data_IF_182497390957
#
_entry.id   IF_182497390957
#
_cell.length_a   1.000
_cell.length_b   1.000
_cell.length_c   1.000
_cell.angle_alpha   90.00
_cell.angle_beta   90.00
_cell.angle_gamma   90.00
#
_symmetry.space_group_name_H-M   'P 1'
#
loop_
_entity.id
_entity.type
_entity.pdbx_description
1 polymer ?
#
# COMPACT_ATOMS: atom_id res chain seq x y z
N UNK A 1 36.15 87.30 -69.31
CA UNK A 1 36.37 86.89 -67.86
C UNK A 1 34.74 87.64 -66.80
N UNK A 2 34.11 85.87 -66.33
CA UNK A 2 33.97 85.46 -65.57
C UNK A 2 33.26 83.88 -65.79
N UNK A 3 33.49 82.81 -65.24
CA UNK A 3 32.45 81.56 -65.68
C UNK A 3 31.84 81.53 -63.91
N UNK A 4 30.64 81.14 -64.02
CA UNK A 4 30.65 79.97 -63.07
C UNK A 4 29.08 79.18 -62.99
N UNK A 5 29.01 77.96 -63.14
CA UNK A 5 28.13 76.63 -63.38
C UNK A 5 27.43 76.36 -62.04
N UNK A 6 26.21 75.37 -62.03
CA UNK A 6 25.69 74.61 -61.13
C UNK A 6 23.94 74.77 -61.17
N UNK A 7 23.43 74.25 -61.02
CA UNK A 7 23.15 72.76 -60.65
C UNK A 7 22.46 71.80 -61.55
N UNK A 8 22.30 70.30 -61.88
CA UNK A 8 21.88 69.22 -62.52
C UNK A 8 21.29 68.49 -61.04
N UNK A 9 20.34 68.28 -60.95
CA UNK A 9 20.37 66.97 -60.03
C UNK A 9 19.12 67.12 -58.75
N UNK A 10 18.15 65.90 -59.45
CA UNK A 10 17.41 65.13 -58.04
C UNK A 10 15.77 65.83 -57.44
N UNK A 11 14.88 65.86 -57.86
CA UNK A 11 13.92 65.91 -57.86
C UNK A 11 13.81 64.18 -57.52
N UNK A 12 13.82 63.74 -56.99
CA UNK A 12 13.20 61.89 -56.74
C UNK A 12 13.69 61.41 -55.42
N UNK A 13 13.19 62.45 -54.35
CA UNK A 13 13.90 61.69 -53.22
C UNK A 13 12.89 60.61 -52.73
N UNK A 14 12.91 59.23 -52.95
CA UNK A 14 11.97 58.40 -52.87
C UNK A 14 12.09 58.04 -50.97
N UNK A 15 11.50 58.81 -50.15
CA UNK A 15 12.19 58.71 -48.83
C UNK A 15 11.36 56.67 -49.12
N UNK A 16 12.24 55.93 -48.86
CA UNK A 16 12.58 54.61 -48.49
C UNK A 16 12.21 54.36 -47.07
N UNK A 17 10.40 54.82 -46.45
CA UNK A 17 10.28 54.69 -45.81
C UNK A 17 9.78 52.91 -45.65
N UNK A 18 10.84 52.04 -44.73
CA UNK A 18 10.34 51.01 -44.27
C UNK A 18 9.57 50.93 -43.54
N UNK A 19 8.30 50.23 -44.01
CA UNK A 19 7.20 50.01 -44.06
C UNK A 19 7.22 48.83 -43.23
N UNK A 20 6.70 48.66 -41.99
CA UNK A 20 7.17 47.38 -41.13
C UNK A 20 5.18 46.67 -41.40
N UNK A 21 5.35 45.31 -42.45
CA UNK A 21 4.72 44.63 -42.76
C UNK A 21 3.69 44.32 -41.65
N UNK A 22 3.56 44.88 -40.15
CA UNK A 22 2.31 44.43 -39.15
C UNK A 22 0.85 44.79 -39.83
N UNK A 23 0.50 43.50 -39.26
CA UNK A 23 -0.76 43.65 -39.40
C UNK A 23 -1.73 43.67 -37.89
N UNK A 24 -2.49 45.25 -38.40
CA UNK A 24 -3.48 45.71 -36.67
C UNK A 24 -4.32 45.33 -37.05
N UNK A 25 -4.94 44.56 -35.48
CA UNK A 25 -6.84 44.79 -35.80
C UNK A 25 -7.44 45.36 -34.74
N UNK A 26 -8.03 46.24 -34.76
CA UNK A 26 -8.56 47.68 -33.79
C UNK A 26 -7.48 48.24 -33.27
N UNK A 27 -6.11 48.24 -33.91
CA UNK A 27 -4.86 49.09 -33.15
C UNK A 27 -4.32 49.62 -34.27
N UNK A 28 -3.83 51.10 -34.12
CA UNK A 28 -3.38 51.69 -35.51
C UNK A 28 -2.05 51.81 -35.19
N UNK A 29 -1.39 51.31 -34.15
CA UNK A 29 -0.25 51.12 -33.62
C UNK A 29 0.67 49.60 -33.21
N UNK A 30 0.37 48.88 -34.35
CA UNK A 30 0.85 46.91 -33.66
C UNK A 30 1.69 46.73 -33.69
N UNK A 31 2.26 46.42 -31.56
CA UNK A 31 3.05 45.77 -31.58
C UNK A 31 3.89 45.10 -31.90
N UNK A 32 3.21 43.69 -32.41
CA UNK A 32 3.87 42.40 -33.08
C UNK A 32 3.62 42.74 -34.73
N UNK A 33 3.86 41.10 -35.09
CA UNK A 33 3.39 41.07 -36.24
C UNK A 33 2.26 41.20 -36.66
N UNK A 34 1.13 40.35 -36.10
CA UNK A 34 0.02 40.61 -36.02
C UNK A 34 -0.45 40.72 -34.40
N UNK A 35 -1.46 41.99 -34.34
CA UNK A 35 -1.99 42.61 -32.84
C UNK A 35 -2.79 43.04 -33.00
N UNK A 36 -3.82 42.07 -32.49
CA UNK A 36 -5.50 42.02 -32.10
C UNK A 36 -5.90 42.78 -30.88
N UNK A 37 -6.27 43.86 -30.96
CA UNK A 37 -6.69 44.14 -30.16
C UNK A 37 -8.24 44.12 -29.49
N UNK A 38 -9.05 44.29 -28.20
CA UNK A 38 -10.38 44.45 -28.61
C UNK A 38 -11.20 45.26 -28.56
N UNK A 39 -12.43 45.26 -29.21
CA UNK A 39 -13.08 46.45 -29.94
C UNK A 39 -13.94 47.01 -28.46
N UNK A 40 -14.17 46.57 -27.52
CA UNK A 40 -14.53 46.85 -26.36
C UNK A 40 -14.34 46.07 -25.34
N UNK A 41 -14.27 46.33 -24.35
CA UNK A 41 -13.73 45.89 -22.83
C UNK A 41 -15.21 45.59 -21.65
N UNK A 42 -16.38 46.06 -22.52
CA UNK A 42 -17.31 46.11 -21.52
C UNK A 42 -18.57 45.06 -21.55
N UNK A 43 -18.12 44.21 -22.37
CA UNK A 43 -18.85 42.52 -22.56
C UNK A 43 -20.12 42.92 -23.46
N UNK A 44 -20.02 43.89 -24.08
CA UNK A 44 -21.30 44.19 -25.28
C UNK A 44 -20.73 43.33 -26.54
N UNK A 45 -19.70 42.76 -27.02
CA UNK A 45 -18.92 42.35 -28.01
C UNK A 45 -18.16 40.82 -27.63
N UNK A 46 -18.27 40.32 -28.70
CA UNK A 46 -17.22 39.00 -28.65
C UNK A 46 -16.76 38.85 -29.41
N UNK A 47 -14.99 39.40 -28.55
CA UNK A 47 -13.91 39.15 -28.85
C UNK A 47 -13.12 38.21 -28.72
N UNK A 48 -12.05 37.76 -29.94
CA UNK A 48 -11.51 36.49 -30.05
C UNK A 48 -10.66 36.09 -31.53
N UNK A 49 -9.96 35.42 -32.01
CA UNK A 49 -9.46 34.38 -32.77
C UNK A 49 -10.41 33.18 -33.12
N UNK A 50 -10.86 33.29 -34.45
CA UNK A 50 -11.02 31.85 -34.47
C UNK A 50 -10.10 30.90 -36.23
N UNK A 51 -9.10 30.17 -35.28
CA UNK A 51 -8.25 29.71 -36.06
C UNK A 51 -9.63 28.55 -37.12
N UNK A 52 -8.80 28.33 -38.55
CA UNK A 52 -9.07 27.40 -39.65
C UNK A 52 -9.76 25.99 -38.97
N UNK A 53 -10.89 25.85 -38.96
CA UNK A 53 -11.55 24.14 -38.83
C UNK A 53 -11.35 23.70 -39.44
N UNK A 54 -10.71 22.38 -39.05
CA UNK A 54 -10.39 21.01 -39.74
C UNK A 54 -11.36 19.67 -39.48
N UNK A 55 -11.20 18.85 -39.75
CA UNK A 55 -11.63 17.68 -39.31
C UNK A 55 -10.84 16.83 -39.40
N UNK A 56 -10.47 15.67 -38.90
CA UNK A 56 -9.55 15.10 -38.40
C UNK A 56 -8.92 14.27 -40.11
N UNK A 57 -10.06 14.23 -40.45
CA UNK A 57 -9.49 13.45 -42.25
C UNK A 57 -9.36 14.64 -43.06
N UNK A 58 -8.97 15.94 -43.00
CA UNK A 58 -8.86 17.23 -43.69
C UNK A 58 -7.10 17.41 -43.11
N UNK A 59 -6.61 16.89 -42.27
CA UNK A 59 -5.35 17.18 -41.25
C UNK A 59 -4.89 15.99 -42.16
N UNK A 60 -5.41 14.65 -41.92
CA UNK A 60 -4.38 13.86 -42.45
C UNK A 60 -4.04 13.56 -44.66
N UNK A 61 -5.70 14.56 -45.08
CA UNK A 61 -5.42 14.78 -46.03
C UNK A 61 -4.16 15.61 -46.81
N UNK A 62 -3.82 16.58 -45.66
CA UNK A 62 -2.84 17.58 -45.91
C UNK A 62 -1.53 17.10 -45.22
N UNK A 63 -1.25 15.82 -44.87
CA UNK A 63 -0.33 15.62 -43.77
C UNK A 63 1.22 16.48 -45.03
N UNK A 64 1.12 16.16 -46.35
CA UNK A 64 1.72 16.74 -46.88
C UNK A 64 2.31 18.21 -46.98
N UNK A 65 1.64 18.74 -46.62
CA UNK A 65 1.47 20.62 -46.49
C UNK A 65 1.90 21.25 -45.68
N UNK A 66 1.72 19.98 -43.98
CA UNK A 66 2.60 20.52 -42.90
C UNK A 66 4.08 19.76 -42.83
N UNK A 67 4.72 20.61 -42.82
CA UNK A 67 6.61 20.28 -42.30
C UNK A 67 6.93 21.23 -41.64
N UNK A 68 8.60 21.40 -41.71
CA UNK A 68 9.06 22.47 -40.33
C UNK A 68 8.71 23.86 -40.87
N UNK A 69 8.30 24.73 -41.92
CA UNK A 69 8.39 25.56 -42.24
C UNK A 69 6.83 26.17 -41.25
N UNK A 70 5.89 25.23 -41.15
CA UNK A 70 4.65 25.33 -40.77
C UNK A 70 4.88 24.93 -39.09
N UNK A 71 5.41 24.86 -38.65
CA UNK A 71 5.59 24.58 -36.36
C UNK A 71 5.09 25.96 -36.23
N UNK A 72 4.46 25.77 -35.58
CA UNK A 72 3.40 26.72 -34.58
C UNK A 72 1.80 27.04 -35.78
N UNK A 73 1.83 26.14 -36.58
CA UNK A 73 -0.16 27.00 -37.43
C UNK A 73 -1.05 26.20 -36.19
N UNK A 74 -1.70 26.88 -36.02
CA UNK A 74 -3.02 26.65 -35.28
C UNK A 74 -3.99 26.48 -35.85
N UNK A 75 -4.85 25.29 -35.29
CA UNK A 75 -6.36 25.19 -36.25
C UNK A 75 -7.11 24.39 -34.89
N UNK A 76 -8.40 24.37 -35.20
CA UNK A 76 -9.25 24.38 -34.48
C UNK A 76 -9.69 22.99 -34.92
N UNK A 77 -9.93 21.77 -34.06
CA UNK A 77 -10.20 20.00 -34.72
C UNK A 77 -11.64 20.30 -34.92
N UNK A 78 -12.56 19.78 -35.72
CA UNK A 78 -14.09 20.09 -35.07
C UNK A 78 -14.83 18.94 -35.31
N UNK A 79 -14.10 17.74 -35.87
CA UNK A 79 -14.53 16.45 -35.51
C UNK A 79 -13.33 15.88 -35.69
N UNK A 80 -13.34 14.64 -34.50
CA UNK A 80 -12.36 13.47 -34.92
C UNK A 80 -13.00 12.07 -35.18
N UNK A 81 -13.90 11.69 -35.76
CA UNK A 81 -14.70 10.40 -35.64
C UNK A 81 -14.38 10.38 -37.76
N UNK A 82 -13.97 11.21 -38.06
CA UNK A 82 -13.55 11.03 -39.57
C UNK A 82 -12.05 11.37 -39.89
N UNK A 83 -11.71 10.03 -40.86
CA UNK A 83 -10.07 9.55 -41.24
C UNK A 83 -9.67 8.83 -39.58
N UNK A 84 -8.24 8.01 -39.64
CA UNK A 84 -7.64 7.74 -38.24
C UNK A 84 -6.77 8.65 -37.96
N UNK A 85 -6.15 8.30 -36.58
CA UNK A 85 -5.42 8.60 -35.45
C UNK A 85 -4.06 8.10 -36.26
N UNK A 86 -3.43 8.57 -37.02
CA UNK A 86 -2.41 8.45 -37.63
C UNK A 86 -1.22 9.06 -38.03
N UNK A 87 -0.36 9.05 -38.65
CA UNK A 87 0.85 9.78 -39.18
C UNK A 87 1.05 11.23 -38.18
N UNK A 88 0.94 12.51 -39.14
CA UNK A 88 1.41 13.46 -37.93
C UNK A 88 -0.31 13.64 -37.19
N UNK A 89 -1.75 13.25 -37.28
CA UNK A 89 -2.86 13.10 -36.41
C UNK A 89 -2.54 12.26 -35.53
N UNK A 90 -1.72 11.51 -35.06
CA UNK A 90 -2.19 10.64 -34.19
C UNK A 90 -2.36 11.05 -32.70
N UNK A 91 -2.11 11.92 -32.37
CA UNK A 91 -2.43 12.53 -31.23
C UNK A 91 -3.61 13.14 -31.06
N UNK A 92 -4.35 13.29 -32.33
CA UNK A 92 -5.54 14.53 -32.56
C UNK A 92 -6.79 13.28 -32.21
N UNK A 93 -7.43 13.03 -30.87
CA UNK A 93 -7.86 12.05 -29.95
C UNK A 93 -9.58 12.93 -29.54
N UNK A 94 -8.96 14.21 -29.53
CA UNK A 94 -10.57 15.08 -28.77
C UNK A 94 -10.56 16.13 -29.93
N UNK A 95 -11.69 16.41 -30.02
CA UNK A 95 -12.34 18.24 -30.68
C UNK A 95 -11.65 18.79 -29.80
N UNK A 96 -10.95 19.80 -30.66
CA UNK A 96 -10.23 21.47 -29.32
C UNK A 96 -9.21 22.37 -30.49
N UNK A 97 -8.56 22.78 -29.45
CA UNK A 97 -7.34 23.54 -30.27
C UNK A 97 -6.10 22.58 -30.53
N UNK A 98 -5.40 22.89 -31.88
CA UNK A 98 -4.55 21.90 -32.29
C UNK A 98 -3.33 22.76 -32.79
N UNK A 99 -1.80 22.83 -32.35
CA UNK A 99 -0.71 23.23 -32.80
C UNK A 99 0.22 22.29 -33.40
N UNK A 100 0.66 22.69 -34.41
CA UNK A 100 1.83 21.81 -35.72
C UNK A 100 3.18 22.03 -34.74
N UNK A 101 3.94 20.93 -34.01
CA UNK A 101 4.95 20.97 -32.97
C UNK A 101 6.22 21.15 -34.71
N UNK A 102 6.11 20.65 -35.80
CA UNK A 102 6.78 20.50 -36.76
C UNK A 102 6.89 19.31 -37.37
N UNK A 103 6.43 18.12 -36.61
CA UNK A 103 6.17 16.29 -36.47
C UNK A 103 4.59 15.74 -36.03
N UNK A 104 4.10 16.66 -35.41
CA UNK A 104 2.40 15.88 -34.87
C UNK A 104 1.43 17.20 -34.71
N UNK A 105 0.77 17.24 -34.51
CA UNK A 105 -0.54 17.66 -33.99
C UNK A 105 -1.15 17.64 -32.83
N UNK A 106 -0.15 18.61 -32.07
CA UNK A 106 -0.17 18.45 -30.53
C UNK A 106 -1.44 18.91 -29.69
N UNK A 107 -2.56 18.87 -28.88
CA UNK A 107 -3.88 19.00 -28.68
C UNK A 107 -3.10 20.57 -27.13
N UNK A 108 -3.59 21.90 -27.33
CA UNK A 108 -3.93 22.57 -25.92
C UNK A 108 -4.64 22.22 -25.34
N UNK A 109 -3.94 20.89 -24.40
CA UNK A 109 -4.44 20.25 -23.30
C UNK A 109 -3.80 19.96 -21.97
N UNK A 110 -3.73 20.63 -21.22
CA UNK A 110 -2.22 19.91 -19.91
C UNK A 110 -3.19 19.51 -19.08
N UNK A 111 -2.16 18.02 -18.97
CA UNK A 111 -2.46 17.31 -17.77
C UNK A 111 -2.74 17.49 -16.38
N UNK A 112 -3.53 16.95 -15.11
CA UNK A 112 -4.03 17.67 -14.02
C UNK A 112 -2.90 17.54 -13.13
N UNK A 113 -1.55 16.37 -13.45
CA UNK A 113 -0.56 16.49 -12.54
C UNK A 113 0.78 17.37 -13.44
N UNK A 114 1.99 17.72 -12.46
CA UNK A 114 3.44 18.45 -12.69
C UNK A 114 4.12 17.16 -12.87
N UNK A 115 5.75 16.80 -13.21
CA UNK A 115 6.58 16.72 -13.61
C UNK A 115 7.20 16.83 -12.36
N UNK A 116 7.34 15.53 -11.88
CA UNK A 116 7.89 15.06 -10.40
C UNK A 116 9.40 15.96 -10.59
N UNK A 117 9.55 16.94 -9.92
CA UNK A 117 11.15 17.73 -9.33
C UNK A 117 10.36 19.49 -10.23
N UNK A 118 10.08 19.39 -10.96
CA UNK A 118 9.39 20.79 -11.81
C UNK A 118 8.34 21.50 -11.29
N UNK A 119 7.91 22.38 -11.80
CA UNK A 119 6.95 23.36 -11.98
C UNK A 119 5.73 22.82 -13.00
N UNK A 120 6.73 22.45 -14.16
CA UNK A 120 5.89 21.71 -14.99
C UNK A 120 5.05 20.95 -15.04
N UNK A 121 3.41 21.48 -16.36
CA UNK A 121 2.85 19.94 -16.19
C UNK A 121 3.73 18.86 -16.92
N UNK A 122 3.25 17.28 -16.44
CA UNK A 122 2.96 16.33 -17.44
C UNK A 122 2.50 16.11 -19.09
N UNK A 123 3.25 15.82 -19.99
CA UNK A 123 2.62 15.72 -21.01
C UNK A 123 2.56 14.17 -21.64
N UNK A 124 2.65 13.49 -20.73
CA UNK A 124 3.33 12.08 -21.23
C UNK A 124 2.79 11.01 -19.44
N UNK A 125 1.85 10.16 -19.72
CA UNK A 125 1.55 9.09 -18.58
C UNK A 125 2.84 8.27 -18.34
N UNK A 126 3.88 8.13 -19.03
CA UNK A 126 5.25 7.73 -18.51
C UNK A 126 5.56 8.52 -17.56
N UNK A 127 5.33 9.77 -17.37
CA UNK A 127 6.16 10.50 -16.37
C UNK A 127 6.32 10.32 -15.27
N UNK A 128 6.83 10.90 -14.18
CA UNK A 128 6.57 10.66 -12.90
C UNK A 128 5.44 12.20 -12.16
N UNK A 129 4.79 11.46 -11.56
CA UNK A 129 3.57 12.56 -10.94
C UNK A 129 4.30 13.15 -10.15
N UNK A 130 3.42 14.25 -9.59
CA UNK A 130 4.05 14.85 -8.30
C UNK A 130 2.60 16.17 -8.31
N UNK A 131 2.32 15.56 -6.86
CA UNK A 131 1.56 16.82 -6.45
C UNK A 131 1.69 17.39 -4.72
N UNK A 132 1.93 18.58 -4.75
CA UNK A 132 2.21 19.50 -3.67
C UNK A 132 1.07 19.28 -2.60
N UNK A 133 0.30 18.94 -2.53
CA UNK A 133 -1.44 19.30 -2.15
C UNK A 133 -2.16 17.59 -1.85
N UNK A 134 -3.29 17.24 -1.56
CA UNK A 134 -3.98 16.21 -1.70
C UNK A 134 -4.29 15.62 -2.85
N UNK A 135 -4.05 13.98 -2.93
CA UNK A 135 -4.75 13.05 -3.53
C UNK A 135 -6.19 12.09 -3.44
N UNK A 136 -6.77 13.12 -4.16
CA UNK A 136 -8.06 11.89 -4.02
C UNK A 136 -8.63 11.08 -5.23
N UNK A 137 -9.11 9.93 -4.75
CA UNK A 137 -9.43 8.70 -5.76
C UNK A 137 -10.75 8.68 -5.98
N UNK A 138 -11.85 8.70 -6.58
CA UNK A 138 -13.47 8.88 -6.32
C UNK A 138 -13.76 10.05 -5.32
N UNK A 139 -13.03 10.87 -4.75
CA UNK A 139 -13.70 12.09 -3.95
C UNK A 139 -13.22 13.08 -4.59
N UNK A 140 -13.63 14.35 -4.97
CA UNK A 140 -13.20 15.71 -4.73
C UNK A 140 -12.74 16.82 -3.95
N UNK A 141 -13.19 15.97 -2.83
CA UNK A 141 -12.18 16.98 -1.87
C UNK A 141 -11.79 15.71 -0.01
N UNK A 142 -10.48 15.60 -0.99
CA UNK A 142 -9.96 14.90 0.15
C UNK A 142 -9.21 15.22 1.33
N UNK A 143 -9.85 14.27 2.51
CA UNK A 143 -9.40 14.44 3.79
C UNK A 143 -8.22 14.77 3.98
N UNK A 144 -6.95 13.23 3.40
CA UNK A 144 -5.84 13.50 4.48
C UNK A 144 -4.76 13.69 2.87
N UNK A 145 -3.88 13.88 2.92
CA UNK A 145 -2.51 13.80 1.85
C UNK A 145 -2.90 12.69 0.52
N UNK A 146 -3.61 10.93 0.86
CA UNK A 146 -4.01 10.34 -0.19
C UNK A 146 -5.25 9.56 0.66
N UNK A 147 -6.65 9.92 -0.30
CA UNK A 147 -8.11 9.76 0.22
C UNK A 147 -8.47 8.96 -1.25
N UNK A 148 -9.12 7.70 -0.64
CA UNK A 148 -9.01 6.67 -1.50
C UNK A 148 -10.75 6.65 -1.23
N UNK A 149 -12.30 6.86 -2.35
CA UNK A 149 -13.34 6.28 -1.29
C UNK A 149 -13.95 5.55 -2.76
N UNK A 150 -14.94 4.82 -2.52
CA UNK A 150 -15.75 4.02 -3.22
C UNK A 150 -17.28 4.71 -3.65
N UNK A 151 -17.05 5.00 -4.75
CA UNK A 151 -18.18 6.19 -5.13
C UNK A 151 -19.90 4.99 -5.31
N UNK A 152 -19.74 3.97 -5.17
CA UNK A 152 -20.22 2.98 -5.50
C UNK A 152 -20.88 3.41 -7.45
N UNK A 153 -19.20 3.13 -7.81
CA UNK A 153 -19.62 3.02 -9.43
C UNK A 153 -18.62 2.31 -10.20
N UNK A 154 -17.77 1.76 -9.28
CA UNK A 154 -16.63 0.64 -9.54
C UNK A 154 -17.18 -0.59 -9.14
N UNK A 155 -15.88 -1.58 -8.60
CA UNK A 155 -16.22 -3.23 -8.34
C UNK A 155 -16.73 -3.09 -7.34
N UNK A 156 -17.61 -2.12 -6.55
CA UNK A 156 -17.79 -1.98 -5.01
C UNK A 156 -16.99 -2.08 -3.85
N UNK A 157 -15.53 -1.94 -4.31
CA UNK A 157 -14.57 -2.17 -2.92
C UNK A 157 -12.91 -0.57 -3.56
N UNK A 158 -12.51 -0.96 -2.24
CA UNK A 158 -11.50 0.68 -2.56
C UNK A 158 -10.67 -0.24 -1.85
N UNK A 159 -9.46 -0.21 -2.86
CA UNK A 159 -8.45 -1.36 -2.98
C UNK A 159 -7.03 -0.48 -3.35
N UNK A 160 -5.91 -0.98 -2.24
CA UNK A 160 -4.59 -0.53 -2.88
C UNK A 160 -3.88 -1.85 -2.97
N UNK A 161 -3.64 -1.83 -4.22
CA UNK A 161 -2.85 -3.38 -4.94
C UNK A 161 -1.48 -2.98 -5.35
N UNK A 162 -0.33 -3.84 -4.34
CA UNK A 162 0.87 -3.51 -4.43
C UNK A 162 1.63 -4.88 -5.17
N UNK A 163 1.85 -4.57 -6.37
CA UNK A 163 2.14 -6.65 -6.99
C UNK A 163 3.76 -6.15 -7.59
N UNK A 164 4.49 -7.89 -7.42
CA UNK A 164 5.79 -7.23 -8.02
C UNK A 164 5.60 -8.37 -8.53
N UNK A 165 6.37 -8.66 -10.31
CA UNK A 165 6.23 -9.70 -10.99
C UNK A 165 8.09 -9.85 -11.33
N UNK A 166 8.72 -10.80 -10.47
CA UNK A 166 9.92 -11.49 -10.85
C UNK A 166 10.56 -12.37 -10.45
N UNK A 167 11.50 -13.08 -11.05
CA UNK A 167 12.13 -14.21 -10.80
C UNK A 167 13.11 -14.31 -9.75
N UNK A 168 13.45 -12.89 -9.20
CA UNK A 168 14.03 -12.52 -8.06
C UNK A 168 13.50 -12.84 -6.50
N UNK A 169 14.18 -12.05 -5.36
CA UNK A 169 14.09 -12.26 -4.14
C UNK A 169 13.12 -10.93 -3.91
N UNK A 170 12.41 -10.17 -4.87
CA UNK A 170 11.94 -8.92 -4.45
C UNK A 170 10.57 -8.73 -3.83
N UNK A 171 10.27 -8.38 -2.60
CA UNK A 171 8.81 -7.94 -2.27
C UNK A 171 8.57 -6.71 -2.48
N UNK A 172 7.18 -6.90 -2.34
CA UNK A 172 6.45 -5.14 -2.37
C UNK A 172 6.24 -5.33 -0.97
N UNK A 173 6.23 -3.77 -0.32
CA UNK A 173 6.21 -3.54 1.39
C UNK A 173 5.21 -1.75 1.08
N UNK A 174 4.77 -2.12 2.16
CA UNK A 174 4.79 -0.86 2.83
C UNK A 174 5.54 -0.16 4.04
N UNK A 175 6.17 1.07 4.07
CA UNK A 175 6.97 1.81 5.02
C UNK A 175 6.45 2.67 5.61
N UNK A 176 6.25 2.82 7.16
CA UNK A 176 5.89 3.72 7.90
C UNK A 176 7.29 4.44 8.39
N UNK A 177 7.60 5.61 8.22
CA UNK A 177 9.20 6.09 8.81
C UNK A 177 8.73 7.54 9.73
N UNK A 178 9.03 7.62 11.10
CA UNK A 178 8.94 8.54 11.76
C UNK A 178 9.96 9.12 12.18
N UNK A 179 10.23 10.13 12.27
CA UNK A 179 11.41 11.17 13.26
C UNK A 179 11.13 12.59 13.49
N UNK A 180 11.50 12.75 14.87
CA UNK A 180 11.19 13.96 15.27
C UNK A 180 11.57 15.06 14.59
N UNK A 181 11.35 16.48 14.42
CA UNK A 181 11.97 17.49 14.22
C UNK A 181 10.96 17.86 12.63
N UNK A 182 12.36 18.30 11.57
CA UNK A 182 11.19 18.31 10.07
C UNK A 182 11.76 17.88 9.41
N UNK A 183 11.41 17.86 7.85
CA UNK A 183 12.35 17.24 7.12
C UNK A 183 13.31 18.26 6.87
N UNK A 184 13.79 19.58 6.66
CA UNK A 184 15.37 20.20 6.48
C UNK A 184 15.86 19.78 8.40
N UNK A 185 15.15 19.49 9.06
CA UNK A 185 16.37 19.33 10.34
C UNK A 185 15.90 17.44 11.21
N UNK A 186 16.13 16.63 11.10
CA UNK A 186 15.30 15.57 11.54
C UNK A 186 16.02 15.73 13.10
N UNK A 187 15.35 14.72 14.14
CA UNK A 187 15.19 14.75 15.15
C UNK A 187 15.46 12.83 15.66
N UNK A 188 15.85 12.51 16.51
CA UNK A 188 16.25 11.06 16.99
C UNK A 188 15.23 11.37 17.60
N UNK A 189 14.13 9.55 17.43
CA UNK A 189 12.79 9.51 18.41
C UNK A 189 13.14 9.33 19.99
N UNK A 190 12.05 9.53 20.62
CA UNK A 190 12.20 9.47 22.30
C UNK A 190 11.34 8.18 22.50
N UNK A 191 11.46 7.40 23.75
CA UNK A 191 10.69 6.53 24.15
C UNK A 191 9.17 6.47 24.44
N UNK A 192 7.98 5.87 23.66
CA UNK A 192 6.80 6.39 23.83
C UNK A 192 6.77 7.06 22.38
N UNK A 193 7.39 7.13 21.66
CA UNK A 193 7.01 7.68 20.49
C UNK A 193 6.28 6.87 19.46
N UNK A 194 5.37 6.60 18.78
CA UNK A 194 4.41 5.76 18.16
C UNK A 194 4.87 5.82 16.53
N UNK A 195 5.33 4.90 16.20
CA UNK A 195 6.95 5.19 14.38
C UNK A 195 5.58 4.71 13.52
N UNK A 196 4.16 4.36 13.61
CA UNK A 196 3.86 4.00 12.94
C UNK A 196 2.20 2.61 13.31
N UNK A 197 1.84 2.43 12.29
CA UNK A 197 -0.01 1.58 13.02
C UNK A 197 -0.58 1.56 11.50
N UNK A 198 -1.43 0.50 11.75
CA UNK A 198 -2.59 -0.05 10.62
C UNK A 198 -3.37 0.39 11.73
N UNK A 199 -4.76 1.19 11.24
CA UNK A 199 -5.92 1.61 12.28
C UNK A 199 -6.96 0.65 11.33
N UNK A 200 -8.01 0.24 11.88
CA UNK A 200 -9.30 -0.45 11.40
C UNK A 200 -10.61 0.43 12.59
N UNK A 201 -11.14 1.27 11.77
CA UNK A 201 -12.45 2.42 12.56
C UNK A 201 -13.65 1.71 11.53
N UNK A 202 -14.69 1.35 12.40
CA UNK A 202 -15.89 1.91 12.10
C UNK A 202 -17.09 2.75 12.35
N UNK A 203 -17.79 3.07 11.79
CA UNK A 203 -19.09 4.23 12.26
C UNK A 203 -19.93 3.48 13.48
N UNK A 204 -19.97 3.89 14.10
CA UNK A 204 -20.70 4.01 15.76
C UNK A 204 -21.85 5.02 16.37
N UNK A 205 -23.02 5.12 16.38
CA UNK A 205 -23.97 6.64 17.43
C UNK A 205 -22.86 7.33 16.35
N UNK A 206 -23.50 7.29 15.39
CA UNK A 206 -22.48 8.67 14.55
C UNK A 206 -21.12 9.59 14.64
N UNK A 207 -20.73 8.32 14.64
CA UNK A 207 -19.21 8.66 15.08
C UNK A 207 -18.06 7.70 14.78
N UNK A 208 -17.18 8.02 14.21
CA UNK A 208 -15.92 7.17 13.61
C UNK A 208 -14.88 7.43 14.90
N UNK A 209 -14.81 6.67 15.04
CA UNK A 209 -13.55 6.58 16.36
C UNK A 209 -12.01 6.00 15.70
N UNK A 210 -11.00 7.16 15.39
CA UNK A 210 -10.21 6.71 14.59
C UNK A 210 -8.72 5.41 14.90
N UNK A 211 -9.38 5.21 16.46
CA UNK A 211 -8.68 3.92 17.08
C UNK A 211 -8.94 2.92 17.55
N UNK A 212 -10.22 2.29 16.86
CA UNK A 212 -10.93 0.98 17.52
C UNK A 212 -10.38 -0.16 17.57
N UNK A 213 -9.63 -0.68 16.31
CA UNK A 213 -8.72 -1.69 16.34
C UNK A 213 -7.66 -0.96 15.55
N UNK A 214 -6.61 -1.88 15.86
CA UNK A 214 -5.30 -1.50 15.12
C UNK A 214 -3.75 -2.50 15.31
N UNK A 215 -2.92 -2.27 14.96
CA UNK A 215 -1.57 -2.91 14.81
C UNK A 215 -0.98 -1.41 15.34
N UNK A 216 0.08 -1.42 16.24
CA UNK A 216 0.38 0.05 16.44
C UNK A 216 2.08 -0.17 16.75
N UNK A 217 3.38 -0.07 16.62
CA UNK A 217 4.35 0.24 16.46
C UNK A 217 5.22 1.53 17.47
N UNK A 218 5.64 1.03 18.63
CA UNK A 218 5.71 2.31 19.40
C UNK A 218 7.79 2.27 19.57
N UNK A 219 8.35 3.40 19.99
CA UNK A 219 9.79 3.37 19.79
C UNK A 219 9.81 2.93 21.51
N UNK A 220 10.96 2.26 21.65
CA UNK A 220 10.94 2.00 23.08
C UNK A 220 12.81 2.29 23.59
N UNK A 221 13.16 2.92 22.62
CA UNK A 221 14.76 3.01 23.15
C UNK A 221 14.90 4.52 23.28
N UNK A 222 16.17 4.93 23.57
CA UNK A 222 16.86 6.45 24.28
C UNK A 222 16.75 7.44 23.10
N UNK A 223 16.72 6.97 21.65
CA UNK A 223 16.94 7.82 20.37
C UNK A 223 18.18 7.42 20.01
N UNK A 224 19.53 6.23 20.59
CA UNK A 224 20.48 6.23 20.22
C UNK A 224 20.24 4.12 19.67
N UNK A 225 19.52 4.16 20.37
CA UNK A 225 18.76 2.22 20.16
C UNK A 225 17.74 1.81 19.17
N UNK A 226 17.90 0.78 18.73
CA UNK A 226 16.73 0.52 17.70
C UNK A 226 15.68 -0.85 18.22
N UNK A 227 15.37 -0.28 19.22
CA UNK A 227 14.16 -0.77 20.25
C UNK A 227 12.82 -0.26 20.05
N UNK A 228 12.01 -1.32 19.74
CA UNK A 228 10.42 -1.07 19.41
C UNK A 228 9.61 -2.37 19.64
N UNK A 229 8.60 -2.02 20.27
CA UNK A 229 7.46 -3.43 20.58
C UNK A 229 6.13 -3.07 19.50
N UNK A 230 5.54 -3.82 19.31
CA UNK A 230 4.13 -3.95 18.94
C UNK A 230 3.43 -4.03 19.51
N UNK A 231 1.87 -3.60 19.32
CA UNK A 231 0.76 -3.66 20.33
C UNK A 231 -0.29 -4.14 19.42
N UNK A 232 -1.29 -5.18 20.13
CA UNK A 232 -2.36 -5.36 19.34
C UNK A 232 -3.78 -4.74 19.64
N UNK A 233 -4.39 -3.84 19.58
CA UNK A 233 -5.60 -3.44 20.00
C UNK A 233 -7.18 -4.05 19.91
N UNK A 234 -7.93 -4.05 20.38
CA UNK A 234 -9.29 -4.51 20.20
C UNK A 234 -9.85 -3.46 20.76
N UNK A 235 -11.44 -2.83 20.35
CA UNK A 235 -11.97 -2.16 21.12
C UNK A 235 -11.14 -0.49 21.62
N UNK A 236 -10.49 -0.80 21.32
CA UNK A 236 -9.51 0.68 22.13
C UNK A 236 -8.44 0.03 23.05
N UNK A 237 -8.48 -1.49 23.34
CA UNK A 237 -7.73 -1.99 24.43
C UNK A 237 -6.41 -2.58 23.79
N UNK A 238 -5.62 -2.59 24.31
CA UNK A 238 -4.29 -3.95 23.90
C UNK A 238 -4.68 -4.51 25.03
N UNK A 239 -4.56 -5.71 23.81
CA UNK A 239 -4.72 -7.11 24.14
C UNK A 239 -3.73 -7.61 24.01
N UNK A 240 -2.55 -7.65 23.29
CA UNK A 240 -1.62 -8.36 23.23
C UNK A 240 -0.21 -7.24 22.58
N UNK A 241 1.06 -7.77 23.28
CA UNK A 241 2.22 -6.99 22.95
C UNK A 241 2.80 -7.82 22.77
N UNK A 242 4.22 -7.40 21.79
CA UNK A 242 5.17 -8.14 21.52
C UNK A 242 6.53 -7.03 22.04
N UNK A 243 6.99 -7.47 23.07
CA UNK A 243 7.85 -5.90 23.75
C UNK A 243 9.15 -6.25 23.24
N UNK A 244 10.07 -5.55 23.61
CA UNK A 244 11.05 -4.93 22.70
C UNK A 244 12.28 -6.18 23.04
N UNK A 245 12.41 -6.90 23.86
CA UNK A 245 12.65 -8.29 23.73
C UNK A 245 12.66 -9.03 23.82
N UNK A 246 11.09 -9.44 22.68
CA UNK A 246 10.57 -9.99 22.11
C UNK A 246 9.51 -11.09 22.95
N UNK A 247 9.07 -10.89 24.10
CA UNK A 247 8.47 -11.60 25.00
C UNK A 247 6.63 -11.04 24.93
N UNK A 248 5.60 -12.24 24.32
CA UNK A 248 4.99 -11.98 24.10
C UNK A 248 3.66 -11.91 25.34
N UNK A 249 3.06 -10.45 25.45
CA UNK A 249 1.66 -10.73 26.23
C UNK A 249 0.53 -10.37 25.59
N UNK A 250 -0.27 -11.64 26.41
CA UNK A 250 -1.98 -11.67 26.16
C UNK A 250 -2.37 -11.18 27.19
N UNK A 251 -3.07 -10.13 26.87
CA UNK A 251 -4.09 -9.44 28.19
C UNK A 251 -3.89 -8.07 28.71
N UNK A 252 -3.75 -7.86 30.36
CA UNK A 252 -3.46 -6.34 30.51
C UNK A 252 -1.81 -6.43 30.95
N UNK A 253 -1.13 -6.00 30.42
CA UNK A 253 0.15 -5.71 30.88
C UNK A 253 0.09 -4.52 31.37
N UNK A 254 0.17 -4.12 32.90
CA UNK A 254 0.42 -2.68 32.86
C UNK A 254 2.18 -1.99 32.80
N UNK A 255 2.63 -3.40 33.14
CA UNK A 255 4.25 -3.52 32.68
C UNK A 255 4.75 -4.69 31.86
N UNK A 256 6.17 -4.24 31.40
CA UNK A 256 6.12 -5.45 29.98
C UNK A 256 6.11 -6.87 30.93
N UNK A 257 6.05 -7.72 29.58
CA UNK A 257 6.02 -9.05 30.23
C UNK A 257 7.05 -10.09 30.64
N UNK A 258 7.32 -10.81 31.24
CA UNK A 258 8.55 -10.83 32.20
C UNK A 258 9.26 -12.42 31.70
N UNK A 259 8.17 -12.73 30.73
CA UNK A 259 8.75 -14.31 30.11
C UNK A 259 8.30 -14.00 28.49
N UNK A 260 8.93 -15.19 27.50
CA UNK A 260 8.54 -15.05 26.31
C UNK A 260 7.13 -15.46 25.90
N UNK A 261 6.49 -15.86 26.92
CA UNK A 261 5.15 -15.92 26.90
C UNK A 261 4.00 -15.98 28.20
N UNK A 262 3.41 -14.50 28.28
CA UNK A 262 2.83 -14.72 29.40
C UNK A 262 1.27 -14.25 29.39
N UNK A 263 0.60 -14.56 30.03
CA UNK A 263 -0.81 -14.43 29.85
C UNK A 263 -1.23 -14.12 31.09
N UNK A 264 -2.07 -12.67 31.28
CA UNK A 264 -2.66 -12.31 32.31
C UNK A 264 -4.60 -13.21 32.11
N UNK A 265 -4.38 -13.87 33.22
CA UNK A 265 -5.59 -15.14 32.98
C UNK A 265 -5.19 -16.08 33.02
N UNK A 266 -6.33 -16.73 32.91
CA UNK A 266 -6.47 -18.19 32.60
C UNK A 266 -6.46 -18.15 31.33
N UNK A 267 -5.63 -19.34 31.19
CA UNK A 267 -5.33 -20.11 29.74
C UNK A 267 -6.03 -21.59 29.50
N UNK A 268 -6.12 -21.70 28.57
CA UNK A 268 -6.70 -23.77 28.43
C UNK A 268 -6.32 -23.77 26.31
N UNK A 269 -6.03 -25.02 26.17
CA UNK A 269 -6.28 -26.22 25.11
C UNK A 269 -8.48 -25.78 24.88
N UNK A 270 -8.58 -25.45 23.73
CA UNK A 270 -9.84 -25.20 23.25
C UNK A 270 -10.53 -26.73 23.42
N UNK A 271 -9.77 -27.80 23.40
CA UNK A 271 -10.30 -29.09 23.89
C UNK A 271 -9.35 -29.95 24.01
N UNK A 272 -9.59 -30.84 25.18
CA UNK A 272 -8.37 -32.07 25.62
C UNK A 272 -8.85 -33.06 24.10
N UNK A 273 -7.67 -33.75 23.85
CA UNK A 273 -8.01 -34.64 22.50
C UNK A 273 -8.37 -36.04 23.08
N UNK A 274 -9.75 -36.37 22.54
CA UNK A 274 -10.02 -38.25 22.18
C UNK A 274 -9.41 -38.71 21.48
N UNK A 275 -8.68 -39.46 21.97
CA UNK A 275 -7.52 -40.64 21.25
C UNK A 275 -8.89 -42.02 21.28
N UNK A 276 -9.41 -42.17 21.68
CA UNK A 276 -10.78 -43.39 21.48
C UNK A 276 -9.77 -44.78 22.27
N UNK A 277 -10.41 -45.24 21.81
CA UNK A 277 -10.16 -47.23 22.01
C UNK A 277 -10.17 -47.40 20.75
N UNK A 278 -9.00 -48.25 20.03
CA UNK A 278 -9.19 -48.20 18.55
C UNK A 278 -8.21 -50.28 18.55
N UNK A 279 -7.21 -49.90 19.19
CA UNK A 279 -6.78 -51.38 19.79
C UNK A 279 -5.10 -50.97 20.45
N UNK A 280 -4.38 -51.66 20.79
CA UNK A 280 -3.16 -51.62 21.15
C UNK A 280 -2.23 -51.74 20.12
N UNK A 281 -1.32 -50.44 19.67
CA UNK A 281 -1.28 -49.64 20.45
C UNK A 281 -1.70 -48.63 20.54
N UNK A 282 -2.30 -47.80 21.24
CA UNK A 282 -3.24 -46.62 21.23
C UNK A 282 -2.34 -45.16 21.03
N UNK A 283 -2.55 -44.69 19.76
CA UNK A 283 -2.37 -43.98 19.06
C UNK A 283 -2.37 -42.16 20.31
N UNK A 284 -1.41 -42.07 20.76
CA UNK A 284 -1.98 -40.61 21.13
C UNK A 284 -1.20 -39.45 20.13
N UNK A 285 -1.79 -38.54 19.94
CA UNK A 285 -1.11 -37.62 18.97
C UNK A 285 -1.55 -36.08 19.72
N UNK A 286 -0.11 -35.74 20.58
CA UNK A 286 -0.54 -34.72 20.83
C UNK A 286 0.03 -32.99 20.28
N UNK A 287 0.21 -33.44 18.63
CA UNK A 287 -0.35 -32.28 17.71
C UNK A 287 -1.72 -31.68 18.06
N UNK A 288 -2.52 -32.37 18.43
CA UNK A 288 -3.77 -32.03 18.11
C UNK A 288 -4.12 -30.71 19.88
N UNK A 289 -3.77 -31.71 21.16
CA UNK A 289 -3.68 -30.92 21.94
C UNK A 289 -2.73 -31.83 22.89
N UNK A 290 -2.00 -30.60 24.11
CA UNK A 290 -1.77 -30.60 25.03
C UNK A 290 -2.34 -31.95 26.23
N UNK A 291 -3.30 -31.95 26.32
CA UNK A 291 -4.05 -32.66 26.91
C UNK A 291 -4.95 -33.54 26.04
N UNK A 292 -4.77 -34.58 26.42
CA UNK A 292 -5.52 -35.94 25.46
C UNK A 292 -6.07 -37.26 26.90
N UNK A 293 -7.10 -37.69 26.36
CA UNK A 293 -7.90 -38.35 27.04
C UNK A 293 -8.14 -39.97 26.24
N UNK A 294 -7.91 -41.33 26.68
CA UNK A 294 -8.52 -42.61 25.91
C UNK A 294 -9.19 -43.28 27.15
N UNK A 295 -10.00 -44.16 26.16
CA UNK A 295 -10.18 -45.41 26.68
C UNK A 295 -9.49 -46.61 26.59
N UNK A 296 -8.33 -46.73 26.11
CA UNK A 296 -7.37 -47.08 25.99
C UNK A 296 -7.58 -48.38 27.83
N UNK A 297 -6.95 -50.10 27.42
CA UNK A 297 -6.91 -50.28 28.27
C UNK A 297 -5.35 -50.09 29.16
N UNK A 298 -5.40 -49.97 30.39
CA UNK A 298 -4.54 -49.43 31.42
C UNK A 298 -2.64 -50.71 31.26
N UNK A 299 -2.95 -51.90 30.80
CA UNK A 299 -1.96 -53.23 30.57
C UNK A 299 -1.41 -52.58 28.60
N UNK A 300 -2.40 -51.33 28.38
CA UNK A 300 -1.78 -51.38 26.65
C UNK A 300 -0.63 -50.85 26.24
N UNK A 301 0.08 -50.62 24.94
CA UNK A 301 1.43 -49.66 24.33
C UNK A 301 0.57 -48.61 24.10
N UNK A 302 0.72 -47.46 24.67
CA UNK A 302 0.57 -45.91 24.61
C UNK A 302 1.85 -45.38 23.60
N UNK A 303 1.10 -45.14 22.38
CA UNK A 303 2.23 -44.70 21.40
C UNK A 303 2.00 -42.74 21.00
N UNK A 304 2.90 -42.29 21.68
CA UNK A 304 3.08 -40.86 21.94
C UNK A 304 3.85 -40.46 20.32
N UNK A 305 3.01 -39.27 20.22
CA UNK A 305 3.19 -38.56 18.78
C UNK A 305 3.35 -36.99 18.96
N UNK A 306 3.87 -36.65 18.02
CA UNK A 306 3.50 -35.05 18.26
C UNK A 306 4.63 -34.23 19.82
N UNK A 307 5.08 -35.11 20.38
CA UNK A 307 5.86 -34.34 21.34
C UNK A 307 6.88 -33.94 21.19
N UNK A 308 6.98 -32.80 21.47
CA UNK A 308 8.05 -31.54 21.55
C UNK A 308 9.15 -31.20 22.67
N UNK A 309 10.35 -31.33 22.44
CA UNK A 309 11.55 -30.56 23.71
C UNK A 309 11.22 -29.30 24.37
N UNK A 310 10.71 -29.20 25.65
CA UNK A 310 10.47 -28.10 26.27
C UNK A 310 8.77 -28.30 26.58
N UNK A 311 8.15 -29.28 25.89
CA UNK A 311 6.85 -29.98 26.22
C UNK A 311 6.62 -30.28 27.75
N UNK A 312 5.23 -29.62 27.78
CA UNK A 312 4.23 -30.33 28.89
C UNK A 312 3.12 -31.06 28.16
N UNK A 313 2.92 -31.98 28.78
CA UNK A 313 1.50 -33.14 28.53
C UNK A 313 0.94 -33.68 29.59
N UNK A 314 -0.36 -34.23 29.47
CA UNK A 314 -1.12 -34.88 30.25
C UNK A 314 -2.06 -36.06 29.48
N UNK A 315 -1.77 -37.63 29.99
CA UNK A 315 -2.86 -38.22 29.24
C UNK A 315 -3.59 -38.72 30.21
N UNK A 316 -5.04 -39.13 30.24
CA UNK A 316 -5.62 -39.50 30.94
C UNK A 316 -6.37 -40.82 30.13
N UNK A 317 -5.54 -41.93 31.24
CA UNK A 317 -5.88 -43.35 30.55
C UNK A 317 -7.54 -43.66 30.90
N UNK A 318 -8.56 -43.66 30.74
CA UNK A 318 -9.66 -44.47 31.33
C UNK A 318 -9.89 -45.66 31.15
N UNK A 319 -9.57 -46.62 30.66
CA UNK A 319 -9.91 -47.76 30.56
C UNK A 319 -9.83 -48.37 31.73
N UNK A 320 -11.11 -49.50 32.24
CA UNK A 320 -11.45 -49.86 32.84
C UNK A 320 -10.66 -50.78 33.71
N UNK A 321 -9.61 -51.84 33.20
CA UNK A 321 -8.86 -52.93 33.56
C UNK A 321 -7.65 -52.11 34.28
N UNK A 322 -7.50 -52.52 35.49
CA UNK A 322 -5.85 -52.36 35.92
C UNK A 322 -5.09 -52.79 35.12
N UNK A 323 -3.79 -52.29 34.98
CA UNK A 323 -2.33 -52.59 34.30
C UNK A 323 -1.49 -51.80 34.34
N UNK A 324 -0.21 -52.27 33.90
CA UNK A 324 0.49 -51.50 33.58
C UNK A 324 1.16 -50.76 32.50
N UNK A 325 1.19 -49.17 32.31
CA UNK A 325 1.32 -48.79 30.70
C UNK A 325 2.60 -48.99 30.40
N UNK A 326 2.59 -49.53 28.79
CA UNK A 326 3.69 -49.42 28.09
C UNK A 326 3.68 -48.07 27.21
N UNK A 327 4.81 -47.31 26.92
CA UNK A 327 4.91 -46.28 26.31
C UNK A 327 5.93 -46.33 25.16
N UNK A 328 5.26 -46.15 23.90
CA UNK A 328 6.68 -45.97 22.60
C UNK A 328 6.44 -44.76 22.01
N UNK A 329 7.60 -43.88 21.65
CA UNK A 329 7.88 -42.57 21.30
C UNK A 329 8.32 -42.50 19.80
N UNK A 330 7.88 -41.22 19.48
CA UNK A 330 8.13 -41.21 17.84
C UNK A 330 10.18 -41.05 18.02
N UNK A 331 11.16 -41.84 17.11
CA UNK A 331 12.72 -41.60 17.45
C UNK A 331 13.01 -40.08 16.82
N UNK A 332 13.49 -39.08 17.39
CA UNK A 332 15.01 -40.34 18.25
C UNK A 332 14.21 -39.54 19.65
N UNK A 333 13.35 -39.50 19.94
CA UNK A 333 12.90 -39.96 21.69
C UNK A 333 12.74 -40.44 22.47
N UNK A 334 13.48 -40.67 23.73
CA UNK A 334 13.68 -42.13 24.51
C UNK A 334 12.63 -41.84 26.32
N UNK A 335 12.19 -42.70 26.54
CA UNK A 335 11.15 -42.69 27.81
C UNK A 335 11.73 -43.39 28.64
N UNK A 336 11.82 -42.34 29.86
CA UNK A 336 11.85 -42.43 31.33
C UNK A 336 10.64 -42.58 32.09
N UNK A 337 10.20 -43.58 32.95
CA UNK A 337 9.29 -43.66 33.80
C UNK A 337 9.80 -43.86 34.94
N UNK A 338 8.85 -43.20 35.59
CA UNK A 338 8.93 -43.11 37.49
C UNK A 338 7.67 -43.97 37.96
N UNK A 339 7.89 -44.81 38.78
CA UNK A 339 6.62 -44.82 39.82
C UNK A 339 5.22 -45.54 38.53
N UNK A 340 5.65 -46.32 37.37
CA UNK A 340 5.10 -46.94 36.77
C UNK A 340 4.18 -48.65 37.23
N UNK A 341 3.53 -47.95 38.36
CA UNK A 341 2.74 -48.99 39.21
C UNK A 341 1.40 -49.52 38.45
N UNK A 342 0.87 -51.31 38.24
CA UNK A 342 -0.36 -51.14 38.11
C UNK A 342 -1.82 -49.88 38.39
N UNK A 343 -2.48 -50.16 37.50
CA UNK A 343 -3.08 -48.38 37.28
C UNK A 343 -4.67 -49.10 38.58
N UNK A 344 -5.23 -48.81 39.11
CA UNK A 344 -6.52 -49.02 39.93
C UNK A 344 -7.53 -49.01 38.98
N UNK A 345 -8.20 -50.50 39.05
CA UNK A 345 -9.57 -51.19 38.05
C UNK A 345 -10.48 -49.87 38.68
N UNK A 346 -11.72 -49.58 37.16
CA UNK A 346 -12.58 -48.44 37.47
C UNK A 346 -11.69 -47.17 37.50
N UNK A 347 -10.61 -46.88 37.92
CA UNK A 347 -10.21 -45.77 38.19
C UNK A 347 -9.47 -45.28 36.43
N UNK A 348 -9.70 -43.55 36.98
CA UNK A 348 -8.92 -43.27 35.84
C UNK A 348 -7.34 -42.76 36.35
N UNK A 349 -6.15 -43.10 35.30
CA UNK A 349 -4.98 -42.55 35.74
C UNK A 349 -3.97 -41.30 34.88
N UNK A 350 -3.58 -40.30 35.71
CA UNK A 350 -3.40 -39.28 34.55
C UNK A 350 -1.63 -39.72 34.28
N UNK A 351 -1.46 -39.22 33.59
CA UNK A 351 -0.17 -39.68 32.90
C UNK A 351 0.69 -38.01 32.48
N UNK A 352 1.31 -37.78 33.80
CA UNK A 352 2.13 -36.57 33.18
C UNK A 352 3.29 -36.76 32.52
N UNK A 353 3.37 -36.16 31.57
CA UNK A 353 4.78 -36.54 30.35
C UNK A 353 5.37 -35.02 30.01
N UNK A 354 6.63 -34.94 30.39
CA UNK A 354 7.58 -33.84 30.27
C UNK A 354 8.70 -34.20 29.55
N UNK A 355 9.06 -33.30 28.31
CA UNK A 355 10.20 -33.36 27.40
C UNK A 355 11.28 -32.70 27.83
N UNK A 356 12.42 -33.13 27.78
CA UNK A 356 13.60 -32.25 27.94
C UNK A 356 15.07 -33.04 27.22
N UNK A 357 15.10 -32.29 26.15
CA UNK A 357 16.16 -32.72 24.80
C UNK A 357 15.09 -33.92 24.61
N UNK A 358 15.84 -35.33 24.41
CA UNK A 358 15.77 -36.31 23.78
C UNK A 358 14.81 -36.98 24.32
N UNK A 359 14.70 -36.78 25.84
CA UNK A 359 14.45 -37.67 27.31
C UNK A 359 12.74 -37.28 27.45
N UNK A 360 11.90 -38.28 27.17
CA UNK A 360 10.46 -38.05 27.86
C UNK A 360 10.40 -38.53 29.09
N UNK A 361 9.81 -38.16 30.53
CA UNK A 361 10.03 -38.19 31.35
C UNK A 361 8.43 -38.17 31.78
N UNK A 362 8.20 -39.79 32.22
CA UNK A 362 6.52 -40.01 32.76
C UNK A 362 6.59 -40.20 33.59
N UNK A 363 4.55 -39.55 34.60
CA UNK A 363 5.34 -40.24 36.21
C UNK A 363 3.38 -40.12 36.30
N UNK A 364 2.94 -41.67 36.44
CA UNK A 364 1.66 -41.64 36.70
C UNK A 364 1.09 -41.25 37.83
N UNK A 365 -0.29 -40.76 38.25
CA UNK A 365 -1.16 -40.50 39.53
C UNK A 365 -2.46 -41.32 39.16
N UNK A 366 -2.53 -42.35 40.22
CA UNK A 366 -3.57 -43.15 39.81
C UNK A 366 -4.51 -42.88 40.69
N UNK A 367 -6.11 -43.19 40.45
CA UNK A 367 -6.62 -43.83 41.17
C UNK A 367 -7.79 -41.91 41.52
N UNK A 368 -8.17 -42.03 39.92
CA UNK A 368 -9.29 -40.63 40.17
C UNK A 368 -10.82 -41.50 39.90
N UNK A 369 -11.68 -41.47 40.74
CA UNK A 369 -12.80 -41.95 40.06
C UNK A 369 -13.46 -41.40 40.31
#
# INVERSE_FOLDING_TARGET
>A
MIRKYFFIGALFLMITNTLKAQVGVNTTNPVATLDVTAWKTDGSTAEGIIAPRLDRKALNDKESMYGAVQTGAIVYVSNVSTGAATGQSVNVSTVGYYYFDGQLWQIFKDEPWNLSGTTVQATSNTQNIYQMAKVGIGINAPTTALDIVSNNQDDYYDDINIRTFTNNTYTPSIFLKKSRGTLASPQNLQSGDIIGGLSFSGMHNNSISDFSTAITATYRGDGTTNLSNVYFYTSGINRMEIDENGNVGIGNFPDNPSSKLEVDGAYTNRTAYNAGATSAPYLIDFTVSNLAYTSGNASGNFYLQGLKDGGKYVLAVQGAPSGTAAFTVVSPLTVRIANNQATVANTHTLYNIIVMGTIVYIYPVVGFD
#
